data_IF_574382468649
#
_entry.id   IF_574382468649
#
_cell.length_a   1.000
_cell.length_b   1.000
_cell.length_c   1.000
_cell.angle_alpha   90.00
_cell.angle_beta   90.00
_cell.angle_gamma   90.00
#
_symmetry.space_group_name_H-M   'P 1'
#
loop_
_entity.id
_entity.type
_entity.pdbx_description
1 polymer ?
#
# COMPACT_ATOMS: atom_id res chain seq x y z
N UNK A 1 -7.97 -17.49 15.35
CA UNK A 1 -7.53 -15.85 17.15
C UNK A 1 -6.43 -15.85 16.83
N UNK A 2 -6.40 -14.35 16.00
CA UNK A 2 -5.49 -13.17 15.61
C UNK A 2 -4.58 -13.00 16.97
N UNK A 3 -3.25 -13.03 17.40
CA UNK A 3 -2.59 -13.18 18.28
C UNK A 3 -2.76 -11.83 19.15
N UNK A 4 -3.23 -11.47 20.18
CA UNK A 4 -2.98 -10.26 20.79
C UNK A 4 -2.18 -9.04 20.44
N UNK A 5 -0.85 -9.45 20.00
CA UNK A 5 -0.01 -9.29 19.75
C UNK A 5 0.51 -7.90 18.71
N UNK A 6 -0.43 -8.79 17.01
CA UNK A 6 -0.75 -8.32 16.01
C UNK A 6 -1.86 -7.05 16.43
N UNK A 7 -2.89 -7.40 16.87
CA UNK A 7 -3.75 -6.54 16.88
C UNK A 7 -3.51 -5.06 18.12
N UNK A 8 -2.26 -4.97 19.04
CA UNK A 8 -1.36 -3.68 19.23
C UNK A 8 -1.04 -2.98 18.60
N UNK A 9 0.09 -3.70 17.14
CA UNK A 9 0.65 -3.04 16.63
C UNK A 9 -0.42 -2.66 15.38
N UNK A 10 -1.10 -3.10 14.91
CA UNK A 10 -2.15 -2.43 14.26
C UNK A 10 -2.90 -1.28 14.73
N UNK A 11 -3.06 -1.08 15.98
CA UNK A 11 -3.60 -0.40 16.90
C UNK A 11 -2.51 1.22 17.19
N UNK A 12 -1.33 0.50 17.33
CA UNK A 12 -0.28 1.83 16.96
C UNK A 12 -0.13 2.40 16.19
N UNK A 13 -0.33 1.81 15.13
CA UNK A 13 -0.60 2.49 13.33
C UNK A 13 -1.71 3.75 13.41
N UNK A 14 -2.65 3.49 13.77
CA UNK A 14 -3.67 3.91 13.68
C UNK A 14 -3.88 5.66 14.30
N UNK A 15 -3.53 5.15 15.63
CA UNK A 15 -3.76 6.38 16.74
C UNK A 15 -2.83 7.37 16.45
N UNK A 16 -1.46 7.46 15.99
CA UNK A 16 -0.11 8.13 16.31
C UNK A 16 0.06 8.58 14.79
N UNK A 17 -1.59 8.94 13.80
CA UNK A 17 -1.43 9.56 12.63
C UNK A 17 -1.20 11.39 12.45
N UNK A 18 -0.56 12.01 13.53
CA UNK A 18 -0.35 13.21 13.91
C UNK A 18 0.52 14.02 12.91
N UNK A 19 0.48 14.80 12.05
CA UNK A 19 1.42 15.34 11.16
C UNK A 19 3.00 14.90 10.58
N UNK A 20 2.17 13.83 9.34
CA UNK A 20 3.54 13.70 8.32
C UNK A 20 3.36 14.68 7.40
N UNK A 21 4.23 15.28 6.78
CA UNK A 21 4.98 15.90 6.08
C UNK A 21 4.99 14.95 4.67
N UNK A 22 3.79 14.47 4.07
CA UNK A 22 4.12 13.31 2.76
C UNK A 22 4.37 13.85 2.13
N UNK A 23 5.54 13.60 1.24
CA UNK A 23 5.78 13.49 0.02
C UNK A 23 4.92 12.03 -0.72
N UNK A 24 4.45 12.31 -1.55
CA UNK A 24 3.53 11.58 -2.01
C UNK A 24 4.14 11.12 -3.46
N UNK A 25 4.90 10.69 -4.25
CA UNK A 25 5.18 10.29 -5.73
C UNK A 25 4.34 8.91 -5.85
N UNK A 26 3.78 9.57 -6.88
CA UNK A 26 1.97 8.73 -7.45
C UNK A 26 2.74 8.97 -8.78
N UNK A 27 2.90 8.09 -9.21
CA UNK A 27 3.28 7.96 -11.17
C UNK A 27 1.78 7.41 -12.03
N UNK A 28 1.13 7.43 -12.68
CA UNK A 28 0.12 6.78 -13.73
C UNK A 28 0.46 6.68 -15.04
N UNK A 29 0.53 5.79 -15.54
CA UNK A 29 1.18 5.66 -17.21
C UNK A 29 0.28 4.43 -17.93
N UNK A 30 -0.74 4.91 -19.28
CA UNK A 30 -1.69 4.67 -20.00
C UNK A 30 -1.21 4.73 -21.28
N UNK A 31 -1.21 3.00 -21.84
CA UNK A 31 -0.89 2.99 -23.43
C UNK A 31 -2.32 2.36 -23.76
N UNK A 32 -2.43 3.60 -25.28
CA UNK A 32 -4.42 3.04 -25.34
C UNK A 32 -4.02 2.19 -27.07
N UNK A 33 -4.66 1.30 -26.99
CA UNK A 33 -4.09 0.46 -28.28
C UNK A 33 -5.74 0.49 -28.67
N UNK A 34 -6.07 1.60 -29.73
CA UNK A 34 -6.94 1.42 -30.74
C UNK A 34 -7.50 0.36 -31.82
N UNK A 35 -6.34 -0.55 -31.84
CA UNK A 35 -6.66 -1.77 -32.35
C UNK A 35 -7.44 -3.18 -31.85
N UNK A 36 -6.98 -2.84 -30.42
CA UNK A 36 -7.73 -4.05 -29.90
C UNK A 36 -9.13 -3.52 -28.35
N UNK A 37 -9.35 -2.07 -28.60
CA UNK A 37 -9.88 -1.54 -27.65
C UNK A 37 -9.53 -1.90 -26.31
N UNK A 38 -8.50 -1.76 -26.20
CA UNK A 38 -7.75 -2.23 -24.55
C UNK A 38 -6.82 -1.26 -24.31
N UNK A 39 -6.71 -0.73 -23.11
CA UNK A 39 -5.52 -0.03 -22.65
C UNK A 39 -4.76 -0.94 -21.56
N UNK A 40 -3.43 -0.64 -21.25
CA UNK A 40 -2.37 -0.67 -20.77
C UNK A 40 -2.52 0.41 -19.72
N UNK A 41 -2.83 0.19 -18.75
CA UNK A 41 -2.53 0.78 -17.27
C UNK A 41 -1.67 0.64 -16.10
N UNK A 42 -0.58 1.27 -16.09
CA UNK A 42 0.17 1.08 -14.82
C UNK A 42 0.11 2.01 -13.79
N UNK A 43 -0.47 1.70 -12.51
CA UNK A 43 -0.70 2.84 -11.35
C UNK A 43 0.61 2.17 -10.51
N UNK A 44 1.49 3.09 -10.01
CA UNK A 44 2.53 3.12 -9.33
C UNK A 44 2.64 4.66 -7.76
N UNK A 45 2.53 3.62 -6.44
CA UNK A 45 2.27 5.01 -5.36
C UNK A 45 3.72 4.24 -4.71
N UNK A 46 4.09 5.13 -4.29
CA UNK A 46 5.48 4.96 -3.64
C UNK A 46 5.83 6.01 -2.30
N UNK A 47 5.75 5.63 -0.90
CA UNK A 47 5.95 6.60 0.26
C UNK A 47 6.66 6.14 1.04
N UNK A 48 7.50 7.06 1.91
CA UNK A 48 8.21 6.54 3.13
C UNK A 48 7.60 7.43 4.31
N UNK A 49 7.44 6.88 5.54
CA UNK A 49 7.03 7.51 7.07
C UNK A 49 8.58 7.29 7.30
N UNK A 50 8.33 8.40 8.19
CA UNK A 50 9.56 8.42 9.15
C UNK A 50 8.76 8.48 10.52
N UNK A 51 9.38 7.63 11.96
CA UNK A 51 8.36 7.45 13.15
C UNK A 51 9.86 7.98 13.63
N UNK A 52 9.16 9.22 14.69
CA UNK A 52 9.91 9.67 15.86
C UNK A 52 9.43 9.20 17.30
N UNK A 53 10.34 8.98 18.02
CA UNK A 53 9.71 7.93 19.63
C UNK A 53 10.98 8.85 20.37
N UNK A 54 10.34 8.57 21.47
CA UNK A 54 11.54 8.61 22.84
C UNK A 54 12.60 7.56 22.88
N UNK A 55 13.56 7.33 22.97
CA UNK A 55 14.88 6.53 23.35
C UNK A 55 14.16 5.88 24.44
N UNK A 56 14.08 4.50 24.92
CA UNK A 56 14.38 3.61 25.81
C UNK A 56 12.49 3.72 26.07
N UNK A 57 11.80 3.72 25.33
CA UNK A 57 9.92 3.84 24.79
C UNK A 57 10.14 2.06 24.66
N UNK A 58 8.92 1.76 24.96
CA UNK A 58 8.87 -0.04 24.18
C UNK A 58 8.49 -0.28 22.74
N UNK A 59 8.43 1.10 22.15
CA UNK A 59 8.59 1.40 20.74
C UNK A 59 9.70 1.23 20.18
N UNK A 60 10.64 2.13 21.29
CA UNK A 60 11.79 1.67 20.88
C UNK A 60 13.09 0.34 21.11
N UNK A 61 12.11 0.24 22.02
CA UNK A 61 12.62 -1.59 22.26
C UNK A 61 12.33 -2.53 21.34
N UNK A 62 11.28 -2.18 20.82
CA UNK A 62 10.80 -3.13 19.66
C UNK A 62 11.00 -3.18 18.07
N UNK A 63 11.59 -1.61 17.92
CA UNK A 63 11.69 -1.03 16.62
C UNK A 63 13.17 -1.22 16.08
N UNK A 64 14.37 -1.21 17.33
CA UNK A 64 15.78 -0.66 17.92
C UNK A 64 16.25 -1.41 17.10
N UNK A 65 16.97 -1.59 15.74
CA UNK A 65 18.13 -2.60 14.74
C UNK A 65 16.93 -3.55 13.96
N UNK A 66 15.67 -3.57 14.40
CA UNK A 66 15.11 -4.35 13.34
C UNK A 66 14.98 -3.73 12.00
N UNK A 67 15.15 -4.82 10.80
CA UNK A 67 14.96 -4.91 9.41
C UNK A 67 14.16 -5.89 8.98
N UNK A 68 13.21 -5.62 8.71
CA UNK A 68 12.29 -6.11 7.84
C UNK A 68 11.89 -5.62 6.86
N UNK A 69 10.88 -7.05 5.73
CA UNK A 69 10.54 -6.63 5.02
C UNK A 69 9.57 -7.81 4.04
N UNK A 70 8.33 -6.91 3.77
CA UNK A 70 7.29 -7.65 3.25
C UNK A 70 7.17 -7.59 2.19
N UNK A 71 6.75 -8.62 1.29
CA UNK A 71 6.23 -8.38 -0.31
C UNK A 71 5.47 -9.48 -0.50
N UNK A 72 4.54 -9.17 -1.71
CA UNK A 72 3.76 -10.09 -2.25
C UNK A 72 3.00 -9.36 -3.35
N UNK A 73 2.59 -10.50 -3.97
CA UNK A 73 1.82 -10.30 -5.32
C UNK A 73 0.50 -11.04 -5.26
N UNK A 74 -0.50 -10.39 -5.82
CA UNK A 74 -1.98 -11.04 -5.98
C UNK A 74 -2.21 -10.79 -7.57
N UNK A 75 -3.22 -11.68 -8.21
CA UNK A 75 -3.52 -11.46 -8.73
C UNK A 75 -4.91 -11.47 -9.51
N UNK A 76 -5.10 -11.09 -10.08
CA UNK A 76 -7.27 -11.08 -10.07
C UNK A 76 -7.78 -12.10 -10.96
N UNK A 77 -7.02 -13.89 -11.10
CA UNK A 77 -7.46 -14.49 -11.98
C UNK A 77 -7.47 -15.34 -10.59
N UNK A 78 -7.02 -15.07 -9.38
CA UNK A 78 -6.88 -16.12 -8.66
C UNK A 78 -8.67 -15.48 -7.62
N UNK A 79 -9.48 -16.09 -7.12
CA UNK A 79 -10.91 -15.99 -6.71
C UNK A 79 -10.77 -15.56 -5.71
N UNK A 80 -9.51 -16.63 -4.71
CA UNK A 80 -9.21 -16.12 -3.57
C UNK A 80 -8.53 -14.48 -2.89
N UNK A 81 -8.04 -14.23 -3.45
CA UNK A 81 -7.59 -13.39 -3.22
C UNK A 81 -8.57 -11.99 -3.08
N UNK A 82 -8.16 -10.77 -2.17
CA UNK A 82 -8.87 -9.75 -1.83
C UNK A 82 -9.25 -8.84 -3.05
N UNK A 83 -8.56 -9.13 -4.18
CA UNK A 83 -8.19 -8.42 -5.32
C UNK A 83 -9.41 -7.79 -6.53
N UNK A 84 -10.47 -9.08 -6.62
CA UNK A 84 -11.16 -8.51 -7.36
C UNK A 84 -12.23 -7.31 -6.75
N UNK A 85 -12.46 -7.51 -5.14
CA UNK A 85 -13.06 -6.92 -4.14
C UNK A 85 -12.51 -5.27 -4.69
N UNK A 86 -11.19 -5.28 -4.59
CA UNK A 86 -10.42 -4.03 -4.43
C UNK A 86 -10.72 -3.21 -6.33
N UNK A 87 -10.86 -4.21 -7.09
CA UNK A 87 -10.88 -3.38 -8.69
C UNK A 87 -12.42 -3.29 -8.59
N UNK A 88 -13.11 -3.65 -8.23
CA UNK A 88 -14.90 -3.24 -8.15
C UNK A 88 -14.72 -2.15 -7.39
N UNK A 89 -14.04 -1.92 -6.28
CA UNK A 89 -14.61 -1.16 -5.74
C UNK A 89 -14.17 0.34 -6.13
N UNK A 90 -12.73 0.06 -7.09
CA UNK A 90 -12.29 1.47 -7.98
C UNK A 90 -13.21 1.67 -9.26
N UNK A 91 -13.94 0.61 -9.71
CA UNK A 91 -14.83 0.40 -10.99
C UNK A 91 -16.02 1.32 -10.44
N UNK A 92 -16.52 1.11 -9.33
CA UNK A 92 -17.42 1.25 -8.59
C UNK A 92 -17.86 3.23 -8.94
N UNK A 93 -16.45 3.22 -8.23
CA UNK A 93 -15.64 4.92 -8.27
C UNK A 93 -15.47 5.63 -9.11
N UNK A 94 -14.78 4.96 -10.22
CA UNK A 94 -14.66 5.22 -11.46
C UNK A 94 -16.03 5.58 -12.50
N UNK A 95 -16.77 4.99 -12.09
CA UNK A 95 -18.63 4.83 -12.83
C UNK A 95 -19.59 6.21 -11.72
N UNK A 96 -19.39 5.97 -10.70
CA UNK A 96 -20.27 6.53 -9.86
C UNK A 96 -19.73 8.55 -10.03
N UNK A 97 -18.74 8.42 -9.62
CA UNK A 97 -17.97 9.78 -8.98
C UNK A 97 -17.35 10.39 -10.45
N UNK A 98 -16.90 9.55 -11.47
CA UNK A 98 -16.17 9.95 -12.30
C UNK A 98 -16.70 10.13 -13.82
N UNK A 99 -17.93 9.38 -13.91
CA UNK A 99 -18.56 9.39 -15.26
C UNK A 99 -18.21 8.38 -15.92
N UNK A 100 -16.94 7.68 -15.72
CA UNK A 100 -16.27 7.04 -16.61
C UNK A 100 -15.95 5.64 -16.67
N UNK A 101 -16.62 5.42 -18.02
CA UNK A 101 -17.10 4.07 -18.70
C UNK A 101 -15.59 3.35 -18.14
N UNK A 102 -14.02 3.89 -18.13
CA UNK A 102 -13.33 2.56 -18.25
C UNK A 102 -13.08 2.14 -16.71
N UNK A 103 -13.05 0.59 -17.21
CA UNK A 103 -13.23 -0.52 -16.12
C UNK A 103 -11.89 -1.32 -16.24
N UNK A 104 -11.58 -1.79 -14.56
CA UNK A 104 -10.54 -2.75 -14.67
C UNK A 104 -10.80 -4.49 -14.57
N UNK A 105 -10.94 -4.58 -15.73
CA UNK A 105 -11.13 -6.54 -16.04
C UNK A 105 -10.02 -7.34 -15.26
N UNK A 106 -8.97 -7.25 -15.48
CA UNK A 106 -8.07 -8.07 -14.98
C UNK A 106 -6.39 -6.71 -14.30
N UNK A 107 -6.22 -7.35 -13.44
CA UNK A 107 -4.90 -6.69 -12.32
C UNK A 107 -3.79 -7.93 -11.93
N UNK A 108 -2.86 -7.14 -11.68
CA UNK A 108 -2.40 -7.98 -11.23
C UNK A 108 -1.48 -6.48 -9.69
N UNK A 109 -1.15 -6.95 -8.78
CA UNK A 109 -0.80 -6.15 -7.51
C UNK A 109 0.50 -6.34 -7.20
N UNK A 110 1.54 -5.71 -7.09
CA UNK A 110 2.71 -5.84 -6.61
C UNK A 110 3.15 -4.69 -5.31
N UNK A 111 3.09 -5.29 -4.20
CA UNK A 111 3.65 -4.55 -2.86
C UNK A 111 4.92 -5.26 -2.65
N UNK A 112 5.41 -4.15 -1.96
CA UNK A 112 6.36 -4.35 -1.00
C UNK A 112 6.78 -2.74 0.07
N UNK A 113 6.81 -3.41 1.29
CA UNK A 113 7.06 -2.52 2.31
C UNK A 113 8.52 -3.21 2.90
N UNK A 114 9.08 -1.80 3.04
CA UNK A 114 10.29 -2.13 4.26
C UNK A 114 10.33 -1.55 5.30
N UNK A 115 10.57 -1.92 7.06
CA UNK A 115 10.83 -1.06 7.46
C UNK A 115 12.54 -0.61 8.25
N UNK A 116 12.77 -0.02 8.81
CA UNK A 116 14.19 0.04 9.38
C UNK A 116 14.38 0.62 10.51
N UNK A 117 14.38 0.36 11.39
CA UNK A 117 14.05 0.97 13.08
C UNK A 117 15.14 1.15 13.83
N UNK A 118 15.37 2.19 14.08
CA UNK A 118 16.87 2.95 15.02
C UNK A 118 16.02 2.92 16.95
N UNK A 119 17.05 3.45 17.41
CA UNK A 119 16.59 3.43 18.92
C UNK A 119 15.96 4.96 19.05
N UNK A 120 15.59 5.83 18.09
CA UNK A 120 14.87 7.30 18.32
C UNK A 120 13.57 7.27 17.12
N UNK A 121 13.77 6.66 16.28
CA UNK A 121 13.24 7.01 14.91
C UNK A 121 13.58 5.51 14.23
N UNK A 122 12.39 5.16 13.50
CA UNK A 122 12.24 4.48 12.21
C UNK A 122 11.84 4.76 11.05
N UNK A 123 12.31 4.52 9.67
CA UNK A 123 11.66 4.72 8.47
C UNK A 123 11.02 3.30 8.03
N UNK A 124 9.78 3.64 7.73
CA UNK A 124 8.67 2.97 6.64
C UNK A 124 8.85 2.92 5.30
N UNK A 125 9.03 2.69 4.45
CA UNK A 125 8.76 2.17 3.29
C UNK A 125 8.15 1.39 2.76
N UNK A 126 6.88 1.90 1.41
CA UNK A 126 6.36 1.17 0.83
C UNK A 126 5.71 1.57 -0.44
N UNK A 127 5.82 0.28 -1.62
CA UNK A 127 5.19 0.69 -2.77
C UNK A 127 4.49 -0.16 -3.00
N UNK A 128 3.35 0.52 -3.95
CA UNK A 128 2.18 -0.77 -4.58
C UNK A 128 2.02 -0.19 -5.86
N UNK A 129 1.84 -1.33 -6.84
CA UNK A 129 2.12 -1.27 -7.88
C UNK A 129 0.93 -2.01 -8.59
N UNK A 130 -0.26 -1.30 -9.52
CA UNK A 130 -1.46 -2.22 -10.06
C UNK A 130 -1.12 -2.16 -11.54
N UNK A 131 -1.04 -3.01 -12.40
CA UNK A 131 -0.64 -3.12 -13.57
C UNK A 131 -1.88 -4.19 -14.09
#
# INVERSE_FOLDING_TARGET
MITSKYMMILLAVVIFGGNFNQAFAIQFEAAISPTLDQAKASFKGDKIITLRYPENSAISELLNGRKETVSFTLNSSDPNNGLTQILSSINNVLLQEKQSHVQFENATLVYRASINGGPDTSTISYQVELR
#
